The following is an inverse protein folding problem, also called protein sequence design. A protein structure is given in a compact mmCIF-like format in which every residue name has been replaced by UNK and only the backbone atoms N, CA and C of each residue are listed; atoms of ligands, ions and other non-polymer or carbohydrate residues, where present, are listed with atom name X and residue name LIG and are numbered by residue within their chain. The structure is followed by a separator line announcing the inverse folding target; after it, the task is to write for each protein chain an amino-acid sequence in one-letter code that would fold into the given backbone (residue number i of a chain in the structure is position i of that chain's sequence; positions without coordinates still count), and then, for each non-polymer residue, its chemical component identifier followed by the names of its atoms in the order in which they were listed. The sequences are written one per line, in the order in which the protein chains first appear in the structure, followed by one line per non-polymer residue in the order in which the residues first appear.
data_IF_955354389371
#
_entry.id   IF_955354389371
#
_cell.length_a   1.000
_cell.length_b   1.000
_cell.length_c   1.000
_cell.angle_alpha   90.00
_cell.angle_beta   90.00
_cell.angle_gamma   90.00
#
_symmetry.space_group_name_H-M   'P 1'
#
loop_
_entity.id
_entity.type
_entity.pdbx_description
1 polymer ?
#
# COMPACT_ATOMS: atom_id res chain seq x y z
N UNK A 1 -7.49 -22.48 9.57
CA UNK A 1 -6.87 -21.33 8.63
C UNK A 1 -7.76 -20.85 8.60
N UNK A 2 -8.03 -19.16 8.64
CA UNK A 2 -9.43 -18.43 8.51
C UNK A 2 -9.49 -18.41 6.67
N UNK A 3 -10.31 -19.13 6.29
CA UNK A 3 -11.14 -19.00 4.96
C UNK A 3 -11.46 -17.65 4.57
N UNK A 4 -12.06 -17.15 5.54
CA UNK A 4 -13.36 -15.89 5.36
C UNK A 4 -12.53 -14.71 5.61
N UNK A 5 -11.36 -14.22 4.51
CA UNK A 5 -10.60 -12.97 4.85
C UNK A 5 -11.60 -11.96 4.28
N UNK A 6 -12.21 -10.60 5.01
CA UNK A 6 -13.03 -9.66 4.64
C UNK A 6 -11.77 -8.46 4.54
N UNK A 7 -12.20 -7.39 3.47
CA UNK A 7 -11.16 -6.36 3.34
C UNK A 7 -12.08 -5.28 3.33
N UNK A 8 -11.52 -4.00 4.26
CA UNK A 8 -12.46 -3.03 4.18
C UNK A 8 -12.16 -2.20 3.04
N UNK A 9 -12.60 -1.29 2.69
CA UNK A 9 -12.02 -0.35 1.54
C UNK A 9 -12.93 0.51 1.33
N UNK A 10 -12.05 2.26 1.79
CA UNK A 10 -12.80 3.24 1.72
C UNK A 10 -13.06 3.79 0.19
N UNK A 11 -13.75 4.52 0.29
CA UNK A 11 -14.29 4.66 -2.02
C UNK A 11 -13.96 5.65 -2.22
N UNK A 12 -12.78 6.29 -3.00
CA UNK A 12 -12.04 7.63 -3.84
C UNK A 12 -11.82 6.50 -5.13
N UNK A 13 -11.68 7.55 -6.27
CA UNK A 13 -10.90 6.80 -7.54
C UNK A 13 -10.06 5.92 -7.43
N UNK A 14 -8.79 6.00 -7.02
CA UNK A 14 -8.23 4.76 -6.50
C UNK A 14 -8.81 3.69 -6.04
N UNK A 15 -9.39 3.72 -5.19
CA UNK A 15 -10.06 2.73 -4.17
C UNK A 15 -10.95 1.89 -4.72
N UNK A 16 -11.59 2.53 -6.15
CA UNK A 16 -12.43 1.62 -6.75
C UNK A 16 -11.85 0.69 -7.40
N UNK A 17 -11.01 0.30 -7.86
CA UNK A 17 -9.68 -0.24 -7.98
C UNK A 17 -9.28 -1.19 -7.16
N UNK A 18 -9.49 -0.90 -5.93
CA UNK A 18 -9.25 -2.64 -4.73
C UNK A 18 -10.65 -2.92 -4.49
N UNK A 19 -11.32 -2.31 -4.75
CA UNK A 19 -12.85 -3.27 -4.78
C UNK A 19 -12.56 -4.08 -6.06
N UNK A 20 -12.44 -3.46 -7.26
CA UNK A 20 -12.67 -4.21 -8.46
C UNK A 20 -11.40 -5.48 -8.42
N UNK A 21 -10.59 -5.11 -8.20
CA UNK A 21 -9.47 -6.36 -7.79
C UNK A 21 -10.25 -7.07 -6.57
N UNK A 22 -10.54 -6.99 -5.68
CA UNK A 22 -11.31 -8.01 -4.56
C UNK A 22 -12.42 -8.88 -5.19
N UNK A 23 -13.74 -8.07 -6.26
CA UNK A 23 -13.82 -8.79 -7.20
C UNK A 23 -13.67 -9.76 -8.08
N UNK A 24 -12.77 -8.88 -8.85
CA UNK A 24 -11.77 -10.17 -9.66
C UNK A 24 -11.14 -11.69 -9.16
N UNK A 25 -10.92 -11.36 -7.89
CA UNK A 25 -10.31 -12.74 -7.21
C UNK A 25 -11.42 -13.61 -6.19
N UNK A 26 -12.33 -13.06 -6.15
CA UNK A 26 -13.51 -13.56 -5.47
C UNK A 26 -13.00 -13.19 -3.77
N UNK A 27 -12.55 -12.22 -3.97
CA UNK A 27 -12.19 -11.83 -2.16
C UNK A 27 -13.27 -11.20 -1.44
N UNK A 28 -13.87 -11.82 -0.60
CA UNK A 28 -15.18 -11.18 0.35
C UNK A 28 -14.13 -9.60 0.89
N UNK A 29 -15.43 -8.61 0.89
CA UNK A 29 -14.90 -7.17 1.28
C UNK A 29 -15.85 -6.43 2.15
N UNK A 30 -15.75 -5.33 2.68
CA UNK A 30 -16.29 -3.84 2.67
C UNK A 30 -16.25 -3.05 2.14
N UNK A 31 -16.86 -2.17 1.02
CA UNK A 31 -16.25 -0.68 0.84
C UNK A 31 -16.77 0.11 1.29
N UNK A 32 -16.36 1.35 2.05
CA UNK A 32 -17.00 2.37 2.78
C UNK A 32 -16.54 3.71 1.94
N UNK A 33 -18.24 4.10 1.29
CA UNK A 33 -18.17 4.81 0.26
C UNK A 33 -18.00 6.37 1.32
N UNK A 34 -17.26 7.09 0.83
CA UNK A 34 -17.49 8.80 1.36
C UNK A 34 -17.69 9.92 -0.22
N UNK A 35 -17.81 10.89 0.32
CA UNK A 35 -17.81 11.98 -0.73
C UNK A 35 -16.70 12.52 -0.93
N UNK A 36 -16.70 12.49 -2.62
CA UNK A 36 -15.26 12.88 -3.02
C UNK A 36 -14.33 13.75 -2.60
N UNK A 37 -14.97 15.11 -1.44
CA UNK A 37 -13.80 15.63 -1.11
C UNK A 37 -13.73 15.73 0.26
N UNK A 38 -14.10 14.64 0.98
CA UNK A 38 -13.99 14.37 2.40
C UNK A 38 -13.02 13.18 2.80
N UNK A 39 -12.33 13.13 3.70
CA UNK A 39 -11.32 12.58 4.53
C UNK A 39 -12.78 11.45 5.15
N UNK A 40 -12.11 10.25 5.17
CA UNK A 40 -12.85 8.85 5.75
C UNK A 40 -13.22 9.35 7.29
N UNK A 41 -14.65 8.89 7.71
CA UNK A 41 -14.59 9.27 8.74
C UNK A 41 -13.77 8.01 9.63
N UNK A 42 -12.83 8.25 10.46
CA UNK A 42 -12.54 7.60 11.61
C UNK A 42 -13.34 6.36 12.08
N UNK A 43 -14.13 7.27 12.96
CA UNK A 43 -15.51 6.74 14.00
C UNK A 43 -16.69 5.68 12.48
N UNK A 44 -16.31 5.62 11.48
CA UNK A 44 -17.32 4.58 10.54
C UNK A 44 -16.05 3.74 10.61
N UNK A 45 -15.08 3.71 10.18
CA UNK A 45 -13.77 2.91 9.66
C UNK A 45 -14.04 1.64 11.66
N UNK A 46 -13.94 2.61 12.50
CA UNK A 46 -13.58 1.93 13.71
C UNK A 46 -14.96 1.09 14.24
N UNK A 47 -16.19 1.87 13.85
CA UNK A 47 -17.57 1.16 14.41
C UNK A 47 -17.91 -0.21 13.24
N UNK A 48 -17.37 -0.26 12.13
CA UNK A 48 -16.67 -1.12 11.22
C UNK A 48 -16.18 -1.95 11.54
N UNK A 49 -15.23 -1.64 11.93
CA UNK A 49 -14.21 -3.24 12.45
C UNK A 49 -14.66 -4.03 14.15
N UNK A 50 -15.54 -3.02 14.47
CA UNK A 50 -16.46 -3.56 15.73
C UNK A 50 -17.18 -4.65 15.63
N UNK A 51 -18.21 -4.17 14.42
CA UNK A 51 -19.17 -4.82 13.98
C UNK A 51 -18.70 -6.53 13.21
N UNK A 52 -17.56 -6.12 12.88
CA UNK A 52 -16.96 -7.19 11.80
C UNK A 52 -15.67 -7.59 12.26
N UNK A 53 -15.52 -8.13 13.29
CA UNK A 53 -14.54 -8.66 13.78
C UNK A 53 -13.09 -10.06 13.11
N UNK A 54 -13.78 -10.12 11.96
CA UNK A 54 -13.19 -11.13 11.08
C UNK A 54 -12.69 -10.00 10.20
N UNK A 55 -12.84 -9.06 9.65
CA UNK A 55 -11.66 -8.19 9.03
C UNK A 55 -10.57 -8.83 9.48
N UNK A 56 -9.62 -9.36 8.51
CA UNK A 56 -8.25 -9.02 8.32
C UNK A 56 -7.44 -8.03 7.98
N UNK A 57 -7.82 -7.23 6.89
CA UNK A 57 -7.49 -6.37 6.27
C UNK A 57 -7.66 -4.63 5.80
N UNK A 58 -7.26 -3.89 6.73
CA UNK A 58 -7.69 -1.87 5.83
C UNK A 58 -6.99 -1.51 4.61
N UNK A 59 -7.81 -1.48 3.54
CA UNK A 59 -7.00 -0.66 2.81
C UNK A 59 -7.31 0.88 2.58
N UNK A 60 -6.51 1.70 2.32
CA UNK A 60 -6.92 3.36 2.30
C UNK A 60 -5.76 3.87 0.98
N UNK A 61 -6.37 4.64 0.19
CA UNK A 61 -5.22 5.75 -0.26
C UNK A 61 -4.72 6.96 0.37
N UNK A 62 -3.59 7.20 0.53
CA UNK A 62 -3.11 8.39 1.29
C UNK A 62 -3.11 9.62 0.76
N UNK A 63 -2.99 9.63 -0.88
CA UNK A 63 -3.56 11.03 -1.27
C UNK A 63 -4.13 10.69 -2.65
N UNK A 64 -5.37 11.15 -2.50
CA UNK A 64 -6.11 11.23 -4.17
C UNK A 64 -5.75 11.87 -4.95
N UNK A 65 -4.76 11.03 -6.33
CA UNK A 65 -4.53 11.83 -7.62
C UNK A 65 -5.82 12.49 -7.69
N UNK A 66 -7.11 12.57 -8.15
CA UNK A 66 -8.32 12.86 -8.51
C UNK A 66 -8.66 14.50 -7.94
N UNK A 67 -8.47 14.05 -6.42
CA UNK A 67 -9.30 15.33 -5.77
C UNK A 67 -7.79 16.20 -4.91
N UNK A 68 -6.83 15.45 -4.66
CA UNK A 68 -6.02 15.91 -4.02
C UNK A 68 -5.71 16.12 -2.69
N UNK A 69 -6.86 14.92 -2.35
CA UNK A 69 -7.26 15.00 -1.15
C UNK A 69 -5.94 14.06 -0.20
N UNK A 70 -5.32 14.54 1.49
CA UNK A 70 -4.41 13.41 1.81
C UNK A 70 -5.64 13.17 3.22
N UNK A 71 -5.28 11.87 2.84
CA UNK A 71 -5.93 11.07 3.88
C UNK A 71 -5.30 10.64 5.36
N UNK A 72 -5.77 10.46 6.75
CA UNK A 72 -5.53 11.01 8.04
C UNK A 72 -4.62 9.50 7.71
N UNK A 73 -3.94 9.18 7.59
CA UNK A 73 -3.31 7.47 7.57
C UNK A 73 -2.97 7.18 9.08
N UNK A 74 -2.36 8.37 10.15
CA UNK A 74 -1.56 8.00 10.85
C UNK A 74 -2.54 7.28 11.94
N UNK A 75 -4.13 8.30 11.95
CA UNK A 75 -5.17 8.16 13.16
C UNK A 75 -5.56 6.82 12.67
N UNK A 76 -5.81 6.51 11.52
CA UNK A 76 -6.52 5.17 10.39
C UNK A 76 -5.79 4.26 11.51
N UNK A 77 -4.44 3.87 11.24
CA UNK A 77 -3.71 3.04 11.45
C UNK A 77 -3.22 2.73 12.88
N UNK A 78 -3.87 3.67 14.10
CA UNK A 78 -3.88 3.36 15.36
C UNK A 78 -5.15 2.38 15.52
N UNK A 79 -6.42 2.98 15.01
CA UNK A 79 -7.40 2.36 14.62
C UNK A 79 -7.42 0.80 14.28
N UNK A 80 -6.92 0.17 13.24
CA UNK A 80 -6.77 -0.99 12.59
C UNK A 80 -6.20 -1.61 13.50
N UNK A 81 -5.28 -1.34 14.03
CA UNK A 81 -3.95 -1.74 14.63
C UNK A 81 -4.74 -2.10 16.12
N UNK A 82 -5.69 -1.67 16.48
CA UNK A 82 -6.57 -1.72 17.99
C UNK A 82 -7.56 -3.55 17.78
N UNK A 83 -7.80 -3.28 16.44
CA UNK A 83 -8.72 -4.38 15.92
C UNK A 83 -7.77 -5.65 15.23
N UNK A 84 -6.28 -5.42 15.69
CA UNK A 84 -5.70 -6.34 14.92
C UNK A 84 -5.58 -6.65 13.58
N UNK A 85 -6.25 -6.14 12.67
CA UNK A 85 -6.15 -6.40 11.18
C UNK A 85 -4.64 -5.53 11.14
N UNK A 86 -4.44 -5.92 9.89
CA UNK A 86 -3.28 -5.35 9.19
C UNK A 86 -3.86 -3.96 8.37
N UNK A 87 -3.14 -3.01 7.62
CA UNK A 87 -3.16 -1.60 7.13
C UNK A 87 -2.07 -1.68 6.02
N UNK A 88 -2.81 -1.75 5.30
CA UNK A 88 -2.27 -1.60 4.05
C UNK A 88 -2.48 -0.06 3.23
N UNK A 89 -1.61 0.68 2.73
CA UNK A 89 -1.55 1.85 2.45
C UNK A 89 -1.41 2.30 0.59
N UNK A 90 -2.10 2.60 -0.53
CA UNK A 90 -1.44 3.35 -1.15
C UNK A 90 -0.86 4.58 -1.09
N UNK A 91 0.69 4.59 -1.41
CA UNK A 91 1.01 5.97 -1.56
C UNK A 91 1.63 5.93 -2.60
N UNK A 92 1.13 5.88 -3.61
CA UNK A 92 1.85 5.95 -4.85
C UNK A 92 1.73 7.54 -5.37
N UNK A 93 1.07 8.53 -5.36
CA UNK A 93 0.93 9.46 -5.07
C UNK A 93 1.40 10.58 -3.87
N UNK A 94 1.66 9.92 -2.61
CA UNK A 94 2.26 10.64 -1.75
C UNK A 94 3.80 10.27 -1.51
N UNK A 95 4.15 9.12 -1.96
CA UNK A 95 5.74 8.40 -1.58
C UNK A 95 6.73 9.12 -2.50
N UNK A 96 7.75 10.25 -1.10
CA UNK A 96 8.94 10.67 -1.76
C UNK A 96 8.19 12.18 -1.78
N UNK A 97 6.77 12.55 -1.95
CA UNK A 97 5.91 13.65 -2.28
C UNK A 97 5.38 13.98 -0.62
N UNK A 98 5.62 13.20 0.19
CA UNK A 98 4.70 13.63 1.71
C UNK A 98 6.02 12.91 2.78
N UNK A 99 5.95 13.16 3.96
CA UNK A 99 6.61 12.39 5.11
C UNK A 99 5.96 11.16 5.29
N UNK A 100 6.26 9.96 5.54
CA UNK A 100 5.35 8.97 6.01
C UNK A 100 6.74 8.23 6.85
N UNK A 101 6.25 7.59 7.77
CA UNK A 101 6.84 7.21 8.75
C UNK A 101 6.20 5.54 8.85
N UNK A 102 6.82 4.79 8.48
CA UNK A 102 5.92 3.26 8.21
C UNK A 102 5.82 3.13 9.69
N UNK A 103 7.03 3.02 10.93
CA UNK A 103 5.92 2.98 12.14
C UNK A 103 5.35 3.22 12.94
N UNK A 104 5.89 4.59 12.39
CA UNK A 104 4.84 5.98 13.28
C UNK A 104 3.38 6.07 13.23
N UNK A 105 3.13 5.92 11.30
CA UNK A 105 1.96 5.39 10.76
C UNK A 105 1.03 4.30 10.58
N UNK A 106 2.05 3.68 11.83
CA UNK A 106 1.27 1.95 12.12
C UNK A 106 1.13 1.12 10.50
N UNK A 107 1.40 1.64 9.65
CA UNK A 107 1.61 0.73 8.06
C UNK A 107 2.29 -0.40 8.26
N UNK A 108 1.57 -1.50 7.73
CA UNK A 108 2.34 -3.01 7.35
C UNK A 108 2.75 -3.07 5.82
N UNK A 109 1.72 -2.40 5.08
CA UNK A 109 2.19 -2.44 3.86
C UNK A 109 1.65 -0.81 3.08
N UNK A 110 2.91 -0.66 2.18
CA UNK A 110 2.61 0.77 1.85
C UNK A 110 3.38 0.14 -0.17
N UNK A 111 2.41 0.91 -1.15
CA UNK A 111 3.09 0.85 -1.96
C UNK A 111 3.25 1.93 -2.89
N UNK A 112 4.41 2.41 -3.97
CA UNK A 112 4.53 3.52 -4.36
C UNK A 112 5.30 2.82 -5.91
N UNK A 113 5.14 4.21 -6.69
CA UNK A 113 5.59 3.77 -8.45
C UNK A 113 6.64 4.99 -8.66
N UNK A 114 7.35 4.00 -9.30
CA UNK A 114 8.90 5.27 -9.63
C UNK A 114 8.42 6.12 -10.35
N UNK A 115 7.68 6.25 -11.41
CA UNK A 115 7.04 7.40 -12.30
C UNK A 115 6.26 8.92 -11.41
N UNK A 116 6.03 8.57 -10.18
CA UNK A 116 5.50 9.89 -9.40
C UNK A 116 6.42 10.45 -8.49
N UNK A 117 6.25 10.47 -6.73
CA UNK A 117 7.36 11.17 -6.22
C UNK A 117 8.45 11.15 -6.38
N UNK A 118 9.09 10.05 -6.91
CA UNK A 118 10.16 9.43 -7.15
C UNK A 118 11.05 10.31 -8.34
N UNK A 119 10.18 10.37 -9.20
CA UNK A 119 10.40 11.23 -10.89
C UNK A 119 11.20 10.48 -11.53
N UNK A 120 10.64 8.49 -11.57
CA UNK A 120 11.86 7.78 -12.91
C UNK A 120 11.08 7.40 -13.97
N UNK A 121 11.29 6.54 -14.80
CA UNK A 121 10.49 6.12 -15.38
C UNK A 121 9.28 5.24 -14.96
N UNK A 122 8.55 4.72 -15.81
CA UNK A 122 7.34 4.10 -15.35
C UNK A 122 7.61 2.96 -15.85
N UNK A 123 7.28 1.49 -15.02
CA UNK A 123 7.55 0.35 -15.03
C UNK A 123 8.35 -0.63 -13.94
N UNK A 124 8.16 0.46 -12.73
CA UNK A 124 9.12 -0.40 -11.41
C UNK A 124 7.80 0.15 -10.62
N UNK A 125 7.10 -0.69 -9.61
CA UNK A 125 6.58 -0.61 -8.34
C UNK A 125 7.71 -0.92 -7.39
N UNK A 126 7.10 -0.25 -5.90
CA UNK A 126 7.58 -0.59 -5.10
C UNK A 126 6.69 -1.37 -3.88
N UNK A 127 6.88 -2.10 -2.85
CA UNK A 127 6.14 -2.55 -1.99
C UNK A 127 7.17 -2.66 -0.52
N UNK A 128 6.70 -2.23 -0.09
CA UNK A 128 7.93 -1.65 1.49
C UNK A 128 6.39 -2.68 2.71
N UNK A 129 6.82 -3.51 3.16
CA UNK A 129 6.05 -4.60 4.42
C UNK A 129 6.85 -5.23 5.23
N UNK A 130 5.68 -5.36 6.21
CA UNK A 130 6.04 -6.53 7.58
C UNK A 130 6.77 -7.20 7.26
N UNK A 131 7.89 -7.19 7.35
CA UNK A 131 8.42 -8.94 7.15
C UNK A 131 8.01 -9.94 7.85
N UNK A 132 7.28 -9.86 8.98
CA UNK A 132 6.92 -11.02 9.47
C UNK A 132 5.59 -11.30 8.65
N UNK A 133 4.61 -10.40 8.27
CA UNK A 133 3.27 -10.74 7.62
C UNK A 133 3.63 -11.67 6.06
N UNK A 134 4.94 -10.76 4.95
CA UNK A 134 5.93 -11.29 4.32
C UNK A 134 5.72 -13.29 4.40
N UNK A 135 6.52 -13.17 5.68
CA UNK A 135 6.93 -14.62 5.81
C UNK A 135 5.36 -15.64 6.20
N UNK A 136 4.40 -15.02 6.60
CA UNK A 136 3.40 -15.91 7.58
C UNK A 136 2.26 -15.89 6.00
N UNK A 137 2.56 -15.09 5.18
CA UNK A 137 2.26 -15.39 3.56
C UNK A 137 2.55 -16.60 2.73
N UNK A 138 3.65 -17.37 3.57
CA UNK A 138 3.72 -18.88 3.17
C UNK A 138 2.89 -19.50 2.93
N UNK A 139 1.89 -19.55 4.23
CA UNK A 139 0.67 -20.46 4.43
C UNK A 139 -0.77 -20.14 3.72
N UNK A 140 -0.76 -18.99 2.79
CA UNK A 140 -1.90 -18.64 2.05
C UNK A 140 -2.04 -19.29 0.71
N UNK A 141 -3.28 -19.47 0.34
CA UNK A 141 -3.20 -19.89 -0.99
C UNK A 141 -2.34 -19.18 -2.04
N UNK A 142 -2.04 -19.39 -2.90
CA UNK A 142 -1.43 -18.37 -3.80
C UNK A 142 -2.25 -18.62 -4.94
N UNK A 143 -2.97 -17.08 -4.87
CA UNK A 143 -4.03 -16.18 -6.11
C UNK A 143 -2.89 -15.90 -7.10
N UNK A 144 -2.28 -15.57 -6.89
CA UNK A 144 -0.74 -15.28 -8.29
C UNK A 144 0.47 -15.53 -8.50
N UNK A 145 0.89 -15.87 -9.70
CA UNK A 145 2.26 -15.93 -9.92
C UNK A 145 3.30 -15.17 -9.33
N UNK A 146 2.88 -14.16 -10.69
CA UNK A 146 3.59 -12.72 -10.78
C UNK A 146 3.90 -11.98 -9.50
N UNK A 147 2.66 -11.99 -8.71
CA UNK A 147 2.42 -10.68 -7.73
C UNK A 147 2.53 -11.84 -6.21
N UNK A 148 3.49 -12.86 -6.04
CA UNK A 148 3.16 -13.27 -4.80
C UNK A 148 4.39 -12.66 -3.90
N UNK A 149 4.55 -11.91 -3.36
CA UNK A 149 6.01 -10.94 -2.62
C UNK A 149 6.42 -12.37 -1.64
N UNK A 150 5.54 -13.16 -1.42
CA UNK A 150 6.82 -14.25 -0.33
C UNK A 150 7.74 -15.05 -1.45
N UNK A 151 6.92 -15.20 -2.73
CA UNK A 151 7.86 -15.49 -3.43
C UNK A 151 9.26 -14.91 -4.04
N UNK A 152 8.71 -13.72 -4.46
CA UNK A 152 9.96 -13.05 -4.71
C UNK A 152 10.47 -12.70 -3.48
N UNK A 153 10.19 -12.52 -2.22
CA UNK A 153 11.47 -12.09 -1.27
C UNK A 153 11.91 -13.44 -1.13
N UNK A 154 11.31 -14.98 -1.39
CA UNK A 154 12.58 -15.60 -0.92
C UNK A 154 13.70 -15.87 -1.72
N UNK A 155 13.00 -15.66 -3.47
CA UNK A 155 13.98 -15.83 -4.29
C UNK A 155 15.32 -15.09 -3.85
N UNK A 156 14.97 -13.98 -3.63
CA UNK A 156 16.12 -12.74 -3.54
C UNK A 156 16.59 -12.82 -2.50
N UNK A 157 15.63 -13.33 -1.50
CA UNK A 157 16.57 -13.61 -0.17
C UNK A 157 18.20 -14.87 -0.42
N UNK A 158 17.65 -15.85 -1.32
CA UNK A 158 18.05 -16.73 -1.56
C UNK A 158 19.29 -16.72 -2.95
N UNK A 159 18.94 -15.92 -3.56
CA UNK A 159 19.78 -15.76 -4.75
C UNK A 159 20.35 -14.14 -5.33
N UNK A 160 19.76 -13.64 -3.93
CA UNK A 160 20.77 -11.97 -4.52
C UNK A 160 20.07 -10.81 -5.37
N UNK A 161 18.91 -11.90 -6.15
CA UNK A 161 18.66 -11.47 -7.57
C UNK A 161 16.83 -11.17 -7.62
N UNK A 162 16.60 -10.02 -8.66
CA UNK A 162 14.72 -10.33 -8.50
C UNK A 162 14.31 -11.80 -9.29
N UNK A 163 13.16 -11.94 -8.80
CA UNK A 163 12.52 -13.16 -9.21
C UNK A 163 12.31 -13.23 -10.59
N UNK A 164 12.08 -11.99 -11.01
CA UNK A 164 11.71 -11.89 -12.32
C UNK A 164 12.68 -11.33 -13.46
N UNK A 165 12.69 -10.96 -15.21
CA UNK A 165 13.92 -10.52 -15.59
C UNK A 165 13.52 -9.04 -15.19
N UNK A 166 14.44 -8.22 -14.84
CA UNK A 166 14.64 -6.63 -14.29
C UNK A 166 14.08 -6.06 -15.37
N UNK A 167 13.84 -5.15 -15.00
CA UNK A 167 13.86 -3.99 -16.08
C UNK A 167 14.96 -3.00 -16.40
N UNK A 168 16.10 -3.51 -16.53
CA UNK A 168 17.16 -3.17 -16.52
C UNK A 168 17.34 -1.58 -16.57
N UNK A 169 16.80 -0.91 -17.41
CA UNK A 169 17.24 0.42 -18.22
C UNK A 169 15.82 1.60 -16.91
N UNK A 170 15.40 0.88 -16.55
CA UNK A 170 14.05 1.57 -15.92
C UNK A 170 14.52 1.15 -14.14
N UNK A 171 15.16 0.30 -13.97
CA UNK A 171 16.36 0.40 -12.64
C UNK A 171 17.38 1.54 -12.76
N UNK A 172 18.47 0.92 -13.42
CA UNK A 172 19.08 2.36 -13.71
C UNK A 172 18.60 4.40 -13.49
N UNK A 173 17.53 3.86 -14.61
CA UNK A 173 16.78 5.54 -14.42
C UNK A 173 16.09 5.79 -12.88
N UNK A 174 15.57 4.52 -12.22
CA UNK A 174 15.52 4.85 -10.49
C UNK A 174 16.37 5.44 -10.18
N UNK A 175 17.74 4.62 -9.78
CA UNK A 175 19.22 4.65 -9.09
C UNK A 175 19.17 6.32 -9.30
N UNK A 176 19.49 6.80 -10.60
CA UNK A 176 19.40 7.87 -10.94
C UNK A 176 18.52 9.10 -10.15
N UNK A 177 17.41 8.82 -10.10
CA UNK A 177 16.49 9.73 -10.15
C UNK A 177 16.51 9.96 -8.51
N UNK A 178 16.69 8.60 -7.63
CA UNK A 178 17.17 8.49 -6.04
C UNK A 178 18.18 9.29 -5.75
N UNK A 179 19.33 8.87 -6.77
CA UNK A 179 20.85 10.12 -6.04
C UNK A 179 20.33 11.49 -6.55
N UNK A 180 19.31 12.35 -7.18
CA UNK A 180 18.71 13.63 -7.26
C UNK A 180 17.68 13.66 -6.26
N UNK A 181 16.84 13.10 -5.64
CA UNK A 181 16.19 13.31 -4.90
C UNK A 181 16.89 13.48 -3.88
N UNK A 182 17.77 12.45 -3.55
CA UNK A 182 18.88 12.52 -1.90
C UNK A 182 19.94 13.73 -1.98
N UNK A 183 19.90 14.37 -3.03
CA UNK A 183 20.91 15.83 -3.31
C UNK A 183 20.14 17.11 -3.42
N UNK A 184 18.77 16.69 -3.47
CA UNK A 184 18.33 17.86 -3.02
C UNK A 184 17.82 18.27 -1.59
N UNK A 185 18.27 17.55 -0.88
CA UNK A 185 18.06 17.49 0.82
C UNK A 185 16.54 18.02 1.02
N UNK A 186 15.64 17.29 2.15
CA UNK A 186 14.31 17.01 2.89
C UNK A 186 14.10 18.53 2.69
N UNK A 187 14.00 19.77 3.01
CA UNK A 187 13.34 21.07 2.60
C UNK A 187 13.11 21.44 1.35
N UNK A 188 13.67 20.61 0.25
CA UNK A 188 13.24 20.89 -0.70
C UNK A 188 12.48 19.88 -1.19
N UNK A 189 12.29 18.87 -1.22
CA UNK A 189 11.10 18.00 -1.56
C UNK A 189 9.54 18.34 -1.38
N UNK A 190 9.39 18.84 -0.07
CA UNK A 190 8.23 18.54 0.03
C UNK A 190 7.46 20.46 -0.61
N UNK A 191 8.21 20.94 -1.12
CA UNK A 191 7.91 22.40 -1.60
C UNK A 191 7.60 22.22 -3.41
N UNK A 192 7.62 20.97 -4.11
CA UNK A 192 7.37 20.97 -4.90
C UNK A 192 5.94 20.35 -5.29
#
# INVERSE_FOLDING_TARGET
ARTDIRYDLCHFYCIRRGAEICEAYGLPFINLEQPLNHQPDSRVIEDTLKEHNDIAVVYITHHETGTGLLNPIREIGKIVHKYHAAFIVDTTSSYAMRPIDVEKDEIDFCMASAQKGIMAMTGLSYVIGRKSMIEESADYPRRSYYCNLYMQYQYAKEHGEMHFTPPVQVVYAARQALKEYFAEGEANKWTR
#
